data_IF_218900745853
#
_entry.id   IF_218900745853
#
_cell.length_a   1.000
_cell.length_b   1.000
_cell.length_c   1.000
_cell.angle_alpha   90.00
_cell.angle_beta   90.00
_cell.angle_gamma   90.00
#
_symmetry.space_group_name_H-M   'P 1'
#
loop_
_entity.id
_entity.type
_entity.pdbx_description
1 polymer ?
#
# COMPACT_ATOMS: atom_id res chain seq x y z
N UNK A 1 -2.61 -21.02 -8.99
CA UNK A 1 -2.29 -21.52 -7.75
C UNK A 1 -2.29 -22.72 -7.86
N UNK A 2 -2.71 -24.14 -7.95
CA UNK A 2 -3.24 -25.18 -7.45
C UNK A 2 -1.63 -25.72 -8.68
N UNK A 3 -1.45 -25.48 -9.77
CA UNK A 3 -0.80 -25.90 -10.41
C UNK A 3 0.73 -25.29 -10.19
N UNK A 4 1.07 -24.70 -9.73
CA UNK A 4 1.84 -23.91 -9.15
C UNK A 4 2.79 -25.20 -7.72
N UNK A 5 1.67 -25.00 -6.90
CA UNK A 5 1.80 -26.21 -6.06
C UNK A 5 1.60 -27.10 -5.97
N UNK A 6 1.17 -27.63 -7.39
CA UNK A 6 1.69 -29.18 -7.96
C UNK A 6 2.88 -29.42 -8.76
N UNK A 7 3.42 -28.66 -9.26
CA UNK A 7 4.25 -28.33 -9.42
C UNK A 7 5.85 -28.47 -8.69
N UNK A 8 5.35 -27.45 -7.72
CA UNK A 8 6.42 -27.07 -6.56
C UNK A 8 6.06 -28.65 -5.56
N UNK A 9 5.50 -29.69 -5.40
CA UNK A 9 5.00 -30.80 -4.83
C UNK A 9 6.22 -31.70 -5.68
N UNK A 10 5.79 -32.01 -6.79
CA UNK A 10 6.28 -33.05 -7.57
C UNK A 10 7.66 -32.76 -8.27
N UNK A 11 8.54 -31.37 -8.06
CA UNK A 11 9.64 -31.45 -8.07
C UNK A 11 10.16 -31.66 -6.72
N UNK A 12 9.79 -31.60 -5.21
CA UNK A 12 9.67 -31.44 -4.52
C UNK A 12 11.19 -30.31 -3.72
N UNK A 13 10.12 -28.84 -4.45
CA UNK A 13 10.76 -27.88 -3.85
C UNK A 13 10.22 -27.84 -2.41
N UNK A 14 10.69 -26.75 -1.89
CA UNK A 14 10.69 -26.68 -0.21
C UNK A 14 10.72 -25.20 0.05
N UNK A 15 10.36 -24.32 -1.07
CA UNK A 15 10.06 -23.06 -0.97
C UNK A 15 9.45 -22.61 -2.01
N UNK A 16 9.02 -21.66 -2.16
CA UNK A 16 8.01 -20.38 -3.19
C UNK A 16 8.68 -19.02 -3.13
N UNK A 17 9.37 -19.02 -4.11
CA UNK A 17 9.79 -17.33 -3.70
C UNK A 17 8.78 -16.32 -4.88
N UNK A 18 7.86 -15.40 -4.52
CA UNK A 18 6.47 -15.53 -5.68
C UNK A 18 7.47 -13.87 -6.12
N UNK A 19 8.78 -13.21 -6.23
CA UNK A 19 9.53 -12.10 -6.30
C UNK A 19 8.05 -10.96 -6.49
N UNK A 20 8.14 -10.21 -7.54
CA UNK A 20 7.20 -8.99 -7.44
C UNK A 20 6.28 -9.07 -8.41
N UNK A 21 4.86 -8.16 -8.14
CA UNK A 21 3.67 -8.32 -8.40
C UNK A 21 3.04 -10.24 -8.42
N UNK A 22 2.08 -10.17 -9.35
CA UNK A 22 1.52 -11.42 -9.50
C UNK A 22 0.86 -12.04 -8.49
N UNK A 23 1.42 -13.45 -7.34
CA UNK A 23 0.89 -13.66 -6.48
C UNK A 23 1.90 -12.97 -5.19
N UNK A 24 2.62 -12.42 -5.04
CA UNK A 24 3.41 -11.85 -3.94
C UNK A 24 2.63 -10.98 -3.20
N UNK A 25 1.78 -10.62 -3.72
CA UNK A 25 0.90 -9.96 -2.51
C UNK A 25 -0.28 -10.61 -1.94
N UNK A 26 -0.40 -12.35 -3.03
CA UNK A 26 -1.73 -12.73 -2.46
C UNK A 26 -1.79 -13.03 -0.83
N UNK A 27 -2.40 -12.95 -0.25
CA UNK A 27 -2.68 -13.52 0.92
C UNK A 27 -3.36 -15.42 0.58
N UNK A 28 -3.82 -15.71 -0.15
CA UNK A 28 -4.96 -16.65 -0.55
C UNK A 28 -3.91 -17.91 -0.75
N UNK A 29 -2.56 -17.22 -1.87
CA UNK A 29 -1.42 -17.93 -2.10
C UNK A 29 -0.38 -18.40 -0.80
N UNK A 30 -0.26 -17.74 0.10
CA UNK A 30 0.95 -17.49 0.81
C UNK A 30 0.32 -19.00 2.08
N UNK A 31 -1.09 -18.24 2.16
CA UNK A 31 -2.09 -19.62 2.74
C UNK A 31 -2.09 -21.12 2.78
N UNK A 32 -2.27 -20.94 1.00
CA UNK A 32 -2.16 -22.37 0.73
C UNK A 32 -0.64 -22.53 0.60
N UNK A 33 0.40 -22.03 0.30
CA UNK A 33 1.67 -22.29 0.78
C UNK A 33 1.85 -23.10 1.95
N UNK A 34 1.34 -22.59 3.17
CA UNK A 34 1.43 -22.65 4.49
C UNK A 34 1.25 -24.40 4.91
N UNK A 35 -0.64 -24.13 3.89
CA UNK A 35 -1.12 -25.44 4.01
C UNK A 35 -0.97 -26.81 3.83
N UNK A 36 0.11 -26.39 2.75
CA UNK A 36 0.57 -27.64 1.66
C UNK A 36 2.17 -27.85 1.86
N UNK A 37 2.60 -27.26 3.18
CA UNK A 37 3.55 -27.42 4.02
C UNK A 37 4.98 -26.80 3.28
N UNK A 38 4.68 -25.67 2.21
CA UNK A 38 5.33 -25.24 1.07
C UNK A 38 6.34 -23.49 1.88
N UNK A 39 7.08 -23.75 2.22
CA UNK A 39 7.87 -22.38 2.77
C UNK A 39 7.29 -21.12 1.46
N UNK A 40 6.78 -20.13 1.82
CA UNK A 40 6.46 -19.07 1.35
C UNK A 40 7.67 -18.27 1.66
N UNK A 41 7.92 -17.62 0.90
CA UNK A 41 9.54 -16.60 1.59
C UNK A 41 8.66 -15.21 1.05
N UNK A 42 8.18 -14.67 2.39
CA UNK A 42 8.03 -13.79 2.26
C UNK A 42 7.05 -13.61 3.98
N UNK A 43 6.65 -12.27 3.97
CA UNK A 43 5.36 -12.14 5.26
C UNK A 43 4.80 -13.09 5.48
N UNK A 44 4.13 -13.66 6.33
CA UNK A 44 2.64 -14.24 6.85
C UNK A 44 1.63 -13.59 6.21
N UNK A 45 0.82 -14.32 5.80
CA UNK A 45 -0.55 -14.15 5.21
C UNK A 45 -1.00 -13.16 5.91
N UNK A 46 -1.52 -13.35 7.09
CA UNK A 46 -2.15 -12.05 8.16
C UNK A 46 -1.27 -10.27 7.34
N UNK A 47 0.00 -10.51 7.39
CA UNK A 47 0.77 -9.30 7.52
C UNK A 47 0.82 -8.99 5.88
N UNK A 48 0.84 -9.77 4.74
CA UNK A 48 -0.24 -9.75 3.58
C UNK A 48 -1.64 -9.12 3.61
N UNK A 49 -2.55 -9.72 4.26
CA UNK A 49 -3.67 -9.21 4.34
C UNK A 49 -4.00 -7.85 4.60
N UNK A 50 -3.11 -7.10 5.70
CA UNK A 50 -3.32 -6.59 7.02
C UNK A 50 -2.79 -4.84 6.26
N UNK A 51 -1.81 -5.53 5.52
CA UNK A 51 -0.71 -4.48 4.60
C UNK A 51 -1.41 -4.26 3.00
N UNK A 52 -2.02 -4.60 2.80
CA UNK A 52 -2.63 -5.00 1.61
C UNK A 52 -3.77 -4.23 1.05
N UNK A 53 -4.46 -3.99 2.39
CA UNK A 53 -6.00 -2.88 2.20
C UNK A 53 -5.47 -1.42 2.87
N UNK A 54 -5.18 -0.24 2.18
CA UNK A 54 -4.64 1.01 2.45
C UNK A 54 -5.62 1.40 3.59
N UNK A 55 -6.84 1.06 3.80
CA UNK A 55 -7.84 1.46 4.90
C UNK A 55 -6.93 0.76 6.39
N UNK A 56 -6.97 -0.26 6.16
CA UNK A 56 -6.45 -1.18 7.53
C UNK A 56 -4.66 -1.03 7.85
N UNK A 57 -4.28 -0.93 6.79
CA UNK A 57 -2.45 -0.42 6.87
C UNK A 57 -2.45 0.96 7.56
N UNK A 58 -3.08 2.09 7.31
CA UNK A 58 -3.43 3.19 7.61
C UNK A 58 -3.24 3.35 9.17
N UNK A 59 -4.53 2.36 9.38
CA UNK A 59 -5.32 2.18 11.08
C UNK A 59 -3.73 1.61 11.73
N UNK A 60 -3.09 0.63 10.93
CA UNK A 60 -2.33 -0.10 11.79
C UNK A 60 -0.93 1.11 12.02
N UNK A 61 -0.59 1.71 11.16
CA UNK A 61 0.44 2.65 10.72
C UNK A 61 0.32 3.85 11.90
N UNK A 62 -1.11 4.56 11.64
CA UNK A 62 -1.18 5.45 12.96
C UNK A 62 -1.27 5.03 14.22
N UNK A 63 -1.88 3.45 14.73
CA UNK A 63 -1.93 3.01 15.51
C UNK A 63 -0.68 2.99 16.58
N UNK A 64 0.31 2.60 15.29
CA UNK A 64 2.16 2.14 16.08
C UNK A 64 2.80 4.20 16.07
N UNK A 65 1.88 4.87 15.77
CA UNK A 65 2.35 6.38 15.91
C UNK A 65 3.53 6.57 14.66
N UNK A 66 3.43 6.41 13.30
CA UNK A 66 3.69 6.81 12.17
C UNK A 66 2.40 7.19 12.04
N UNK A 67 3.45 8.98 11.50
CA UNK A 67 2.19 10.18 10.96
C UNK A 67 1.97 9.43 9.88
N UNK A 68 0.17 9.83 9.58
CA UNK A 68 -0.42 9.17 8.24
C UNK A 68 -1.34 10.90 7.40
N UNK A 69 -0.80 10.43 6.41
CA UNK A 69 -1.80 12.10 5.79
C UNK A 69 -3.14 11.87 6.09
N UNK A 70 -3.81 12.94 6.60
CA UNK A 70 -5.12 13.43 6.70
C UNK A 70 -5.91 12.83 5.74
N UNK A 71 -7.22 12.21 6.27
CA UNK A 71 -7.96 11.53 5.36
C UNK A 71 -9.07 10.73 6.49
N UNK A 72 -10.08 10.24 5.17
CA UNK A 72 -11.16 9.41 5.74
C UNK A 72 -11.38 8.28 4.87
N UNK A 73 -11.05 7.23 5.63
CA UNK A 73 -11.07 5.59 5.06
C UNK A 73 -12.20 4.58 5.91
N UNK A 74 -13.18 5.40 6.68
CA UNK A 74 -14.15 4.80 7.72
C UNK A 74 -14.90 3.61 6.82
N UNK A 75 -16.07 3.32 7.36
CA UNK A 75 -17.09 2.32 6.95
C UNK A 75 -18.26 2.88 6.05
N UNK A 76 -18.39 3.72 6.58
CA UNK A 76 -19.31 4.66 5.62
C UNK A 76 -19.26 5.53 4.54
N UNK A 77 -19.20 4.48 3.30
CA UNK A 77 -18.99 4.32 1.72
C UNK A 77 -19.95 5.60 0.89
N UNK A 78 -20.87 6.17 1.50
CA UNK A 78 -21.89 6.91 1.12
C UNK A 78 -21.15 8.61 0.53
N UNK A 79 -21.76 8.38 -0.44
CA UNK A 79 -21.40 10.10 -1.55
C UNK A 79 -20.97 10.82 -0.81
N UNK A 80 -22.21 11.14 0.07
CA UNK A 80 -22.59 12.32 0.78
C UNK A 80 -21.24 12.52 2.14
N UNK A 81 -21.43 11.65 3.10
CA UNK A 81 -20.20 10.89 3.96
C UNK A 81 -18.80 11.64 3.15
N UNK A 82 -18.72 10.89 1.72
CA UNK A 82 -16.82 11.07 1.92
C UNK A 82 -16.91 12.48 1.45
N UNK A 83 -18.16 12.79 0.41
CA UNK A 83 -18.33 14.62 -0.09
C UNK A 83 -17.85 15.30 1.38
N UNK A 84 -18.05 15.48 2.40
CA UNK A 84 -18.05 15.61 3.60
C UNK A 84 -16.67 15.83 3.87
N UNK A 85 -16.45 14.50 4.35
CA UNK A 85 -14.93 14.33 4.78
C UNK A 85 -14.06 15.19 3.95
N UNK A 86 -14.25 15.41 2.50
CA UNK A 86 -13.30 15.64 1.35
C UNK A 86 -13.44 17.09 1.76
N UNK A 87 -15.04 18.15 2.06
CA UNK A 87 -14.73 19.21 2.69
C UNK A 87 -13.92 19.83 3.90
N UNK A 88 -14.44 18.79 4.28
CA UNK A 88 -13.23 19.04 6.15
C UNK A 88 -11.86 19.08 6.09
N UNK A 89 -11.30 18.19 5.18
CA UNK A 89 -10.08 18.19 4.82
C UNK A 89 -9.53 19.42 3.98
N UNK A 90 -10.22 19.69 3.07
CA UNK A 90 -10.31 20.97 1.87
C UNK A 90 -9.51 20.56 0.80
N UNK A 91 -9.52 21.20 -0.15
CA UNK A 91 -9.51 20.56 -1.16
C UNK A 91 -7.98 21.62 -1.86
N UNK A 92 -7.17 21.33 -2.31
CA UNK A 92 -7.51 19.63 -3.07
C UNK A 92 -7.16 18.06 -2.23
N UNK A 93 -8.14 17.41 -3.05
CA UNK A 93 -7.99 16.04 -1.73
C UNK A 93 -8.05 14.80 -3.47
N UNK A 94 -7.47 13.68 -3.05
CA UNK A 94 -6.96 12.61 -3.57
C UNK A 94 -8.15 11.37 -3.43
N UNK A 95 -8.94 11.26 -4.10
CA UNK A 95 -9.39 9.74 -4.10
C UNK A 95 -8.39 8.78 -4.06
N UNK A 96 -8.77 7.62 -3.46
CA UNK A 96 -8.00 6.35 -3.65
C UNK A 96 -8.87 5.06 -3.54
N UNK A 97 -8.94 4.11 -4.39
CA UNK A 97 -9.47 2.68 -4.23
C UNK A 97 -8.82 2.03 -3.03
N UNK A 98 -8.96 1.82 -1.93
CA UNK A 98 -8.96 0.75 -0.90
C UNK A 98 -8.15 -0.36 -0.92
N UNK A 99 -8.31 -1.15 -2.45
CA UNK A 99 -7.44 -2.40 -2.20
C UNK A 99 -7.03 -2.07 -3.75
N UNK A 100 -6.50 -0.52 -4.07
CA UNK A 100 -5.86 -0.30 -5.15
C UNK A 100 -4.67 -0.42 -5.45
N UNK A 101 -3.86 -0.99 -6.72
CA UNK A 101 -2.08 -0.67 -7.02
C UNK A 101 -2.12 0.06 -8.26
N UNK A 102 -0.91 -0.01 -8.89
CA UNK A 102 -0.20 0.31 -9.65
C UNK A 102 -0.68 2.25 -10.47
N UNK A 103 -1.26 2.75 -9.63
CA UNK A 103 -1.80 3.83 -9.66
C UNK A 103 -3.21 4.15 -10.34
N UNK A 104 -4.14 2.84 -10.60
CA UNK A 104 -5.36 2.63 -10.30
C UNK A 104 -6.70 3.23 -9.68
N UNK A 105 -7.38 3.70 -10.12
CA UNK A 105 -8.57 4.08 -9.00
C UNK A 105 -8.32 5.10 -8.17
N UNK A 106 -7.41 5.86 -8.66
CA UNK A 106 -6.87 7.20 -7.80
C UNK A 106 -7.34 8.75 -8.74
N UNK A 107 -8.10 9.33 -8.43
CA UNK A 107 -8.11 11.08 -8.84
C UNK A 107 -8.09 11.89 -7.68
N UNK A 108 -7.18 12.94 -8.38
CA UNK A 108 -7.12 14.00 -7.51
C UNK A 108 -8.15 15.12 -8.33
N UNK A 109 -8.65 15.57 -7.06
CA UNK A 109 -10.15 16.44 -7.19
C UNK A 109 -9.48 17.74 -6.51
N UNK A 110 -9.71 18.83 -7.10
CA UNK A 110 -9.28 19.91 -7.01
C UNK A 110 -10.48 20.99 -6.61
N UNK A 111 -11.97 20.52 -6.39
CA UNK A 111 -12.77 21.05 -5.95
C UNK A 111 -14.00 20.61 -5.91
N UNK A 112 -15.13 21.39 -5.17
CA UNK A 112 -16.26 20.70 -4.62
C UNK A 112 -17.19 19.78 -5.88
N UNK A 113 -16.55 20.90 -6.79
CA UNK A 113 -17.95 20.26 -8.39
C UNK A 113 -17.46 19.61 -8.93
N UNK A 114 -15.93 18.98 -9.05
CA UNK A 114 -15.05 18.10 -9.20
C UNK A 114 -15.62 16.81 -8.36
N UNK A 115 -15.73 16.84 -7.13
CA UNK A 115 -16.07 15.60 -6.74
C UNK A 115 -16.70 13.97 -6.74
N UNK A 116 -18.03 14.68 -7.31
CA UNK A 116 -19.07 13.40 -7.47
C UNK A 116 -18.20 12.44 -8.80
N UNK A 117 -18.01 13.35 -10.11
CA UNK A 117 -17.64 12.91 -11.00
C UNK A 117 -16.44 12.22 -10.99
N UNK A 118 -15.33 12.74 -10.49
CA UNK A 118 -14.21 11.88 -9.96
C UNK A 118 -14.55 10.77 -8.71
N UNK A 119 -15.53 10.71 -8.09
CA UNK A 119 -15.74 9.73 -6.99
C UNK A 119 -15.45 8.58 -8.26
N UNK A 120 -17.07 8.54 -8.84
CA UNK A 120 -17.87 7.83 -9.78
C UNK A 120 -16.88 7.15 -11.01
N UNK A 121 -16.03 7.83 -11.70
CA UNK A 121 -14.75 7.49 -12.26
C UNK A 121 -13.70 6.89 -11.31
N UNK A 122 -13.49 6.76 -10.29
CA UNK A 122 -12.49 5.80 -9.34
C UNK A 122 -13.21 4.56 -9.31
N UNK A 123 -14.49 4.66 -8.80
CA UNK A 123 -15.05 3.30 -8.32
C UNK A 123 -15.21 2.64 -9.76
N UNK A 124 -15.72 2.79 -10.71
CA UNK A 124 -16.32 2.28 -12.22
C UNK A 124 -14.67 1.67 -12.50
N UNK A 125 -13.12 2.52 -11.90
CA UNK A 125 -12.07 1.77 -12.15
C UNK A 125 -11.22 0.50 -11.10
N UNK A 126 -11.93 1.00 -9.95
CA UNK A 126 -11.77 0.29 -9.01
C UNK A 126 -12.51 -1.09 -9.33
N UNK A 127 -13.75 -1.36 -9.56
CA UNK A 127 -14.91 -2.42 -9.50
C UNK A 127 -14.16 -3.42 -10.48
N UNK A 128 -13.69 -2.87 -11.64
CA UNK A 128 -13.02 -3.61 -12.87
C UNK A 128 -11.61 -4.26 -12.64
N UNK A 129 -11.01 -3.20 -11.88
CA UNK A 129 -9.30 -3.64 -11.72
C UNK A 129 -9.60 -4.58 -10.32
N UNK A 130 -10.38 -4.58 -9.17
CA UNK A 130 -10.37 -5.15 -7.70
C UNK A 130 -11.25 -5.76 -7.36
N UNK A 131 -12.45 -5.57 -8.08
CA UNK A 131 -13.96 -6.04 -7.82
C UNK A 131 -14.47 -5.73 -6.46
N UNK A 132 -13.89 -4.52 -5.89
CA UNK A 132 -13.53 -3.92 -4.90
C UNK A 132 -14.11 -1.90 -5.34
N UNK A 133 -15.24 -1.16 -4.47
CA UNK A 133 -15.26 0.28 -5.14
C UNK A 133 -15.18 0.92 -3.61
N UNK A 134 -14.71 0.29 -2.71
CA UNK A 134 -14.45 0.99 -1.21
C UNK A 134 -13.53 1.92 -1.66
N UNK A 135 -13.62 3.74 -0.99
CA UNK A 135 -12.71 4.62 -1.46
C UNK A 135 -12.34 5.05 -0.22
N UNK A 136 -11.27 5.95 -0.22
CA UNK A 136 -10.77 6.40 1.18
C UNK A 136 -10.29 8.05 -0.08
N UNK A 137 -10.70 8.84 0.99
CA UNK A 137 -10.30 10.10 0.65
C UNK A 137 -8.93 10.57 1.52
N UNK A 138 -8.27 11.99 0.85
CA UNK A 138 -6.72 11.97 1.72
C UNK A 138 -6.44 13.33 1.07
N UNK A 139 -5.76 14.21 2.19
CA UNK A 139 -5.16 15.38 1.62
C UNK A 139 -4.62 15.39 0.30
N UNK A 140 -4.62 16.14 -0.45
CA UNK A 140 -3.44 16.25 -2.21
C UNK A 140 -2.61 16.67 -1.78
N UNK A 141 -1.10 16.24 -1.34
CA UNK A 141 0.43 16.80 -1.63
C UNK A 141 0.62 17.21 -2.90
N UNK A 142 0.75 18.18 -2.76
CA UNK A 142 0.82 18.95 -4.61
C UNK A 142 2.10 18.55 -5.20
N UNK A 143 3.20 19.18 -4.86
CA UNK A 143 4.77 18.76 -5.18
C UNK A 143 4.98 17.54 -3.65
N UNK A 144 4.72 16.65 -3.76
CA UNK A 144 5.57 15.52 -2.54
C UNK A 144 7.12 14.86 -3.19
N UNK A 145 7.71 14.40 -2.27
CA UNK A 145 8.79 13.47 -3.00
C UNK A 145 8.43 12.08 -2.17
N UNK A 146 8.22 11.19 -3.50
CA UNK A 146 8.16 9.37 -2.44
C UNK A 146 9.34 9.27 -2.18
N UNK A 147 9.20 8.81 -0.56
CA UNK A 147 10.45 8.36 -0.07
C UNK A 147 9.82 6.80 0.29
N UNK A 148 10.49 6.05 0.52
CA UNK A 148 10.57 4.60 1.03
C UNK A 148 11.48 4.71 1.51
N UNK A 149 10.86 3.66 2.96
CA UNK A 149 12.20 2.78 3.13
C UNK A 149 12.13 1.16 2.92
N UNK A 150 13.40 0.80 2.90
CA UNK A 150 13.23 -0.97 3.29
C UNK A 150 13.19 -1.67 4.77
N UNK A 151 12.39 -2.91 4.40
CA UNK A 151 12.94 -3.21 5.59
C UNK A 151 12.76 -4.97 5.71
N UNK A 152 13.52 -4.97 7.08
CA UNK A 152 13.78 -6.60 6.86
C UNK A 152 13.51 -7.08 8.78
N UNK A 153 12.74 -8.24 8.66
CA UNK A 153 12.28 -8.57 9.88
C UNK A 153 12.45 -10.11 9.81
N UNK A 154 12.95 -11.36 11.14
CA UNK A 154 12.87 -12.48 11.06
C UNK A 154 11.75 -12.75 12.04
N UNK A 155 11.97 -14.20 12.16
CA UNK A 155 11.32 -15.15 12.90
C UNK A 155 11.52 -14.84 14.82
N UNK A 156 12.46 -14.17 14.83
CA UNK A 156 13.01 -14.10 16.11
C UNK A 156 12.59 -12.54 16.79
N UNK A 157 11.78 -12.08 15.76
CA UNK A 157 11.49 -10.94 16.21
C UNK A 157 12.33 -9.60 16.21
N UNK A 158 13.48 -9.31 15.23
CA UNK A 158 14.57 -8.99 14.88
C UNK A 158 13.60 -8.34 13.53
N UNK A 159 13.90 -6.49 13.61
CA UNK A 159 13.54 -5.86 12.73
C UNK A 159 14.79 -4.67 12.70
N UNK A 160 15.20 -4.96 10.81
CA UNK A 160 16.42 -3.60 10.12
C UNK A 160 15.49 -3.02 9.04
N UNK A 161 15.91 -1.86 9.19
CA UNK A 161 16.39 -0.88 8.17
C UNK A 161 17.23 -0.82 7.12
N UNK A 162 16.93 -0.29 6.11
CA UNK A 162 18.29 -0.32 5.15
C UNK A 162 18.01 0.33 4.58
N UNK A 163 17.82 2.10 5.00
CA UNK A 163 17.56 3.26 4.87
C UNK A 163 16.78 3.00 4.07
N UNK A 164 16.27 4.78 3.26
CA UNK A 164 15.01 5.21 2.18
C UNK A 164 16.03 5.39 0.98
N UNK A 165 14.47 5.00 -0.13
CA UNK A 165 14.73 5.24 -1.73
C UNK A 165 13.81 6.38 -1.65
N UNK A 166 14.59 7.20 -3.60
CA UNK A 166 13.97 8.32 -3.48
C UNK A 166 13.11 7.73 -4.75
N UNK A 167 11.96 8.00 -4.86
CA UNK A 167 11.08 7.33 -6.47
C UNK A 167 10.40 8.31 -6.86
N UNK A 168 10.53 9.69 -6.72
CA UNK A 168 9.89 10.98 -7.09
C UNK A 168 9.80 10.85 -8.45
N UNK A 169 10.44 10.53 -9.18
CA UNK A 169 10.86 10.82 -10.93
C UNK A 169 9.74 9.53 -10.90
N UNK A 170 8.31 10.31 -11.13
CA UNK A 170 7.74 9.32 -11.97
C UNK A 170 7.20 9.58 -13.13
N UNK A 171 6.17 8.83 -14.17
CA UNK A 171 5.16 9.12 -15.40
C UNK A 171 4.49 8.43 -15.23
N UNK A 172 3.02 8.85 -14.51
CA UNK A 172 1.55 8.71 -14.67
C UNK A 172 1.26 7.80 -13.38
N UNK A 173 2.41 8.04 -11.90
CA UNK A 173 1.97 7.54 -10.90
C UNK A 173 2.85 6.18 -10.88
N UNK A 174 3.51 5.82 -11.56
CA UNK A 174 5.17 4.76 -11.86
C UNK A 174 6.07 5.41 -11.81
N UNK A 175 6.94 4.52 -10.67
CA UNK A 175 8.03 5.14 -11.01
C UNK A 175 8.93 4.43 -11.91
N UNK A 176 10.51 5.58 -12.31
CA UNK A 176 11.05 5.64 -13.80
C UNK A 176 12.43 5.94 -13.12
N UNK A 177 12.66 6.45 -12.14
CA UNK A 177 14.32 6.51 -11.54
C UNK A 177 13.97 6.53 -9.92
N UNK A 178 14.88 5.97 -9.51
CA UNK A 178 15.42 5.46 -7.98
C UNK A 178 16.52 5.63 -8.05
N UNK A 179 16.37 6.09 -6.70
CA UNK A 179 17.65 6.60 -5.93
C UNK A 179 18.30 6.46 -4.61
N UNK A 180 19.09 5.80 -4.01
CA UNK A 180 19.29 5.49 -3.12
C UNK A 180 20.65 6.06 -1.93
N UNK A 181 20.74 6.55 -0.94
CA UNK A 181 20.23 7.29 0.03
C UNK A 181 19.39 8.37 -0.71
N UNK A 182 18.25 8.53 -0.67
CA UNK A 182 17.73 9.81 -1.09
C UNK A 182 18.15 11.05 -0.97
N UNK A 183 18.44 11.85 -1.89
CA UNK A 183 19.37 13.51 -1.76
C UNK A 183 18.70 13.80 -1.09
N UNK A 184 19.42 14.98 -0.17
CA UNK A 184 19.08 16.26 0.57
C UNK A 184 17.71 15.94 1.73
N UNK A 185 17.90 14.60 2.16
CA UNK A 185 17.62 14.21 3.14
C UNK A 185 18.78 14.17 4.21
N UNK A 186 17.97 15.07 5.86
CA UNK A 186 19.20 15.19 6.72
C UNK A 186 18.60 13.75 7.59
N UNK A 187 20.12 13.68 8.27
CA UNK A 187 20.71 12.28 8.43
C UNK A 187 19.04 12.01 10.05
N UNK A 188 18.73 12.84 10.86
CA UNK A 188 17.91 12.49 11.54
C UNK A 188 16.72 12.49 10.93
N UNK A 189 16.14 13.12 9.87
CA UNK A 189 14.88 12.58 9.27
C UNK A 189 14.84 10.93 8.93
N UNK A 190 16.45 10.87 8.54
CA UNK A 190 16.32 9.32 8.04
C UNK A 190 16.21 8.40 9.25
N UNK A 191 16.96 8.40 10.08
CA UNK A 191 16.69 7.73 11.41
C UNK A 191 15.76 7.79 12.43
N UNK A 192 14.87 8.87 12.28
CA UNK A 192 13.25 9.03 12.26
C UNK A 192 12.67 7.72 11.70
N UNK A 193 12.50 7.99 10.43
CA UNK A 193 11.53 7.46 9.45
C UNK A 193 12.31 5.86 9.65
N UNK A 194 13.12 5.67 9.38
CA UNK A 194 13.87 4.04 9.39
C UNK A 194 13.88 3.61 11.02
N UNK A 195 13.60 4.03 12.14
CA UNK A 195 13.19 3.61 12.91
C UNK A 195 11.51 3.18 13.05
N UNK A 196 10.80 4.28 12.75
CA UNK A 196 9.44 3.91 12.61
C UNK A 196 8.79 3.04 11.83
N UNK A 197 10.19 2.91 10.87
CA UNK A 197 9.47 1.19 9.92
C UNK A 197 9.49 0.26 10.90
N UNK A 198 10.83 0.60 11.00
CA UNK A 198 11.66 -1.33 11.80
C UNK A 198 10.83 -1.49 13.37
N UNK A 199 10.30 -0.73 13.87
CA UNK A 199 9.30 -0.66 14.82
C UNK A 199 7.70 -0.85 14.88
N UNK A 200 7.97 -1.02 13.46
CA UNK A 200 6.39 -1.19 13.27
C UNK A 200 5.95 -2.35 12.15
N UNK A 201 6.96 -3.48 12.17
CA UNK A 201 7.27 -4.84 11.84
C UNK A 201 7.20 -5.59 12.58
#
# INVERSE_FOLDING_TARGET
>A
MEKIIQVAKTSAAQAIHPGCGFLSENMEFAELCKQEGIIFIGPPPSAIRDMGIKSTSKSIMAAAGVPVVEGYHGEDQSDQCLKEHARRIGYPVMIKAVRGGGGKGMRIVRSEQEFQEQLESARREAKKSFNDDAMLIEKFVDTPRHVEVQVFGDHHGNAVYLFERDCSVQRRHQKIIEEAPAPGIKSEVRKKAGRSCSQSC
#
